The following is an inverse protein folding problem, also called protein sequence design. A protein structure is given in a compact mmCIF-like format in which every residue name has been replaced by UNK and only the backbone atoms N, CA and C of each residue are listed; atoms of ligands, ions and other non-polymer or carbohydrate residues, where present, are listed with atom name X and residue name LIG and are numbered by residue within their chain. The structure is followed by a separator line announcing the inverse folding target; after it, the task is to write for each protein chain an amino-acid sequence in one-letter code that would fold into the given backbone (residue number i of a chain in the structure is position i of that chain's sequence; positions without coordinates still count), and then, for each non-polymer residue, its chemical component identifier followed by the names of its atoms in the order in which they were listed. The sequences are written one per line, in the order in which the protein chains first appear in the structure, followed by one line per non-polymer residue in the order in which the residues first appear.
data_IF_536833907531
#
_entry.id   IF_536833907531
#
_cell.length_a   1.000
_cell.length_b   1.000
_cell.length_c   1.000
_cell.angle_alpha   90.00
_cell.angle_beta   90.00
_cell.angle_gamma   90.00
#
_symmetry.space_group_name_H-M   'P 1'
#
loop_
_entity.id
_entity.type
_entity.pdbx_description
1 polymer ?
#
# COMPACT_ATOMS: atom_id res chain seq x y z
N UNK A 1 -14.59 12.28 24.65
CA UNK A 1 -14.86 12.19 23.27
C UNK A 1 -13.62 11.45 22.51
N UNK A 2 -13.35 10.26 21.98
CA UNK A 2 -12.63 9.46 21.52
C UNK A 2 -11.68 10.15 20.76
N UNK A 3 -10.55 10.40 21.00
CA UNK A 3 -9.19 10.86 19.58
C UNK A 3 -8.49 9.58 18.58
N UNK A 4 -8.90 9.77 17.39
CA UNK A 4 -8.73 8.88 16.38
C UNK A 4 -7.82 9.56 15.34
N UNK A 5 -7.27 10.62 15.84
CA UNK A 5 -6.15 11.30 15.07
C UNK A 5 -4.74 10.60 15.11
N UNK A 6 -4.01 10.80 14.28
CA UNK A 6 -3.30 9.49 13.67
C UNK A 6 -2.50 10.49 12.34
N UNK A 7 -0.68 10.09 12.23
CA UNK A 7 0.09 10.83 11.45
C UNK A 7 0.50 10.11 10.40
N UNK A 8 0.14 9.93 9.36
CA UNK A 8 0.66 9.34 8.06
C UNK A 8 1.15 9.95 6.99
N UNK A 9 1.49 9.34 5.77
CA UNK A 9 1.48 10.39 4.79
C UNK A 9 2.82 11.64 5.13
N UNK A 10 2.82 11.86 6.21
CA UNK A 10 3.71 13.49 6.61
C UNK A 10 2.07 14.31 6.80
N UNK A 11 1.17 13.72 6.53
CA UNK A 11 -0.25 14.42 6.91
C UNK A 11 -0.59 14.26 8.58
N UNK A 12 -1.65 14.84 8.83
CA UNK A 12 -2.29 14.36 10.62
C UNK A 12 -3.63 14.17 9.67
N UNK A 13 -4.10 12.55 9.74
CA UNK A 13 -5.24 12.45 9.27
C UNK A 13 -6.10 12.32 10.49
N UNK A 14 -7.36 12.36 10.19
CA UNK A 14 -8.72 12.54 11.51
C UNK A 14 -9.15 11.16 12.41
N UNK A 15 -8.71 10.37 11.70
CA UNK A 15 -8.10 8.77 11.75
C UNK A 15 -7.66 7.78 11.21
N UNK A 16 -7.28 6.86 11.29
CA UNK A 16 -6.01 6.11 11.10
C UNK A 16 -7.12 5.30 9.09
N UNK A 17 -8.09 5.29 9.29
CA UNK A 17 -8.71 4.35 8.14
C UNK A 17 -8.59 5.15 7.20
N UNK A 18 -7.49 4.04 5.98
CA UNK A 18 -7.63 4.55 4.17
C UNK A 18 -7.80 3.76 3.75
N UNK A 19 -8.42 4.55 2.46
CA UNK A 19 -8.89 3.64 1.37
C UNK A 19 -7.71 3.29 0.52
N UNK A 20 -7.16 1.98 0.16
CA UNK A 20 -5.84 2.08 -0.17
C UNK A 20 -6.32 1.83 -1.85
N UNK A 21 -5.25 2.13 -2.45
CA UNK A 21 -5.34 2.30 -3.97
C UNK A 21 -5.83 0.91 -4.88
N UNK A 22 -6.92 0.86 -5.67
CA UNK A 22 -8.02 0.05 -6.44
C UNK A 22 -8.32 0.20 -7.32
N UNK A 23 -9.59 -0.20 -8.12
CA UNK A 23 -10.61 0.14 -8.79
C UNK A 23 -11.56 1.24 -8.19
N UNK A 24 -11.73 0.84 -7.23
CA UNK A 24 -12.40 1.90 -6.08
C UNK A 24 -12.03 3.17 -6.32
N UNK A 25 -10.93 3.31 -5.80
CA UNK A 25 -9.98 5.00 -6.15
C UNK A 25 -10.09 5.27 -7.10
N UNK A 26 -10.69 4.73 -8.49
CA UNK A 26 -10.55 5.65 -9.50
C UNK A 26 -10.90 6.12 -10.58
N UNK A 27 -13.16 5.87 -9.37
CA UNK A 27 -14.21 6.57 -9.10
C UNK A 27 -14.34 7.82 -8.46
N UNK A 28 -14.73 8.57 -9.08
CA UNK A 28 -14.54 9.94 -8.27
C UNK A 28 -16.10 9.86 -7.44
N UNK A 29 -17.22 9.06 -7.82
CA UNK A 29 -18.25 9.02 -7.13
C UNK A 29 -18.01 8.51 -5.77
N UNK A 30 -17.27 7.11 -6.36
CA UNK A 30 -16.88 6.45 -4.82
C UNK A 30 -15.86 6.93 -3.85
N UNK A 31 -15.14 7.98 -4.23
CA UNK A 31 -13.91 8.74 -3.88
C UNK A 31 -14.98 9.57 -2.77
N UNK A 32 -16.32 10.32 -3.35
CA UNK A 32 -16.96 11.24 -2.37
C UNK A 32 -17.59 10.12 -1.58
N UNK A 33 -17.62 9.15 -2.06
CA UNK A 33 -18.32 8.38 -0.93
C UNK A 33 -17.82 7.50 0.08
N UNK A 34 -16.85 7.51 -0.17
CA UNK A 34 -15.67 7.30 1.13
C UNK A 34 -15.12 8.06 1.58
N UNK A 35 -15.12 9.63 1.61
CA UNK A 35 -14.41 10.89 2.23
C UNK A 35 -15.75 11.35 2.88
N UNK A 36 -17.37 11.19 2.19
CA UNK A 36 -18.06 11.19 3.45
C UNK A 36 -18.70 10.38 4.60
N UNK A 37 -17.81 9.39 4.57
CA UNK A 37 -18.40 8.31 5.09
C UNK A 37 -17.38 7.85 5.94
N UNK A 38 -16.14 9.18 6.23
CA UNK A 38 -14.94 9.35 7.00
C UNK A 38 -13.53 8.52 6.81
N UNK A 39 -13.43 8.16 5.92
CA UNK A 39 -11.80 8.11 5.38
C UNK A 39 -11.01 8.56 5.95
N UNK A 40 -10.08 8.10 6.52
CA UNK A 40 -8.97 9.53 6.69
C UNK A 40 -7.88 9.85 5.66
N UNK A 41 -7.89 9.06 4.62
CA UNK A 41 -6.86 9.51 3.64
C UNK A 41 -7.70 7.98 2.56
N UNK A 42 -7.52 8.91 0.98
CA UNK A 42 -8.06 8.13 0.04
C UNK A 42 -6.46 7.75 -0.73
N UNK A 43 -6.47 6.79 -0.78
CA UNK A 43 -5.04 7.04 -2.01
C UNK A 43 -5.62 6.38 -3.03
N UNK A 44 -5.68 6.74 -4.35
CA UNK A 44 -6.06 6.85 -5.97
C UNK A 44 -5.23 5.17 -6.66
N UNK A 45 -6.28 4.97 -7.39
CA UNK A 45 -5.53 3.98 -8.41
C UNK A 45 -4.73 4.12 -8.73
N UNK A 46 -2.89 3.18 -8.80
CA UNK A 46 -2.31 3.53 -9.30
C UNK A 46 -2.04 3.52 -10.27
N UNK A 47 -1.43 4.73 -11.06
CA UNK A 47 -0.84 4.89 -12.41
C UNK A 47 0.62 3.59 -12.51
N UNK A 48 0.36 2.48 -13.58
CA UNK A 48 1.15 1.66 -13.98
C UNK A 48 1.75 1.85 -15.35
N UNK A 49 3.09 2.12 -15.31
CA UNK A 49 3.82 2.11 -16.39
C UNK A 49 3.85 0.87 -17.20
N UNK A 50 3.21 -0.53 -16.94
CA UNK A 50 2.83 -1.73 -17.63
C UNK A 50 1.67 -1.98 -18.36
N UNK A 51 0.72 -0.84 -17.67
CA UNK A 51 -0.47 -0.29 -18.42
C UNK A 51 -0.38 0.49 -19.33
N UNK A 52 0.92 1.43 -19.59
CA UNK A 52 1.08 2.26 -20.40
C UNK A 52 2.18 1.26 -21.87
N UNK A 53 2.69 0.30 -21.31
CA UNK A 53 3.84 -0.60 -22.48
C UNK A 53 2.40 -1.35 -23.00
N UNK A 54 1.37 -1.71 -22.51
CA UNK A 54 0.58 -2.56 -22.78
C UNK A 54 -0.67 -2.55 -24.22
N UNK A 55 -1.15 -0.74 -23.98
CA UNK A 55 -1.40 -0.70 -24.55
C UNK A 55 -0.32 0.19 -26.06
N UNK A 56 0.56 0.61 -25.90
CA UNK A 56 1.81 0.49 -26.67
C UNK A 56 1.41 -0.86 -27.77
N UNK A 57 2.25 -1.78 -26.96
CA UNK A 57 2.02 -3.28 -27.73
C UNK A 57 1.06 -3.28 -28.28
N UNK A 58 -0.40 -2.87 -27.88
CA UNK A 58 -1.86 -3.18 -28.67
C UNK A 58 -1.77 -2.61 -30.03
N UNK A 59 -1.51 -1.51 -29.76
CA UNK A 59 -1.13 -0.25 -31.14
C UNK A 59 0.10 -0.55 -31.96
N UNK A 60 1.01 -1.37 -31.34
CA UNK A 60 2.13 -1.81 -32.47
C UNK A 60 1.82 -2.91 -32.93
N UNK A 61 0.87 -4.11 -32.45
CA UNK A 61 0.46 -5.03 -33.02
C UNK A 61 -0.21 -4.72 -34.48
N UNK A 62 -1.23 -3.60 -34.18
CA UNK A 62 -2.05 -3.37 -35.02
C UNK A 62 -1.36 -2.68 -36.44
N UNK A 63 0.06 -2.47 -36.99
CA UNK A 63 0.23 -1.57 -37.48
C UNK A 63 1.75 -2.53 -38.17
N UNK A 64 1.56 -2.89 -39.27
CA UNK A 64 3.03 -3.49 -40.09
C UNK A 64 3.67 -2.07 -41.01
N UNK A 65 4.37 -1.36 -40.74
CA UNK A 65 5.20 -0.48 -41.93
C UNK A 65 6.43 -0.31 -41.48
N UNK A 66 7.45 0.00 -42.16
CA UNK A 66 8.94 0.14 -42.53
C UNK A 66 9.34 1.27 -41.54
N UNK A 67 8.58 2.46 -41.59
CA UNK A 67 8.93 3.78 -40.76
C UNK A 67 8.69 3.34 -38.88
N UNK A 68 8.89 2.28 -38.57
CA UNK A 68 7.95 2.03 -37.20
C UNK A 68 9.23 2.80 -36.41
N UNK A 69 9.86 2.69 -36.02
CA UNK A 69 10.54 3.11 -34.93
C UNK A 69 10.87 4.86 -34.96
N UNK A 70 10.62 5.64 -35.52
CA UNK A 70 10.09 6.88 -35.24
C UNK A 70 9.07 7.32 -35.00
N UNK A 71 8.26 6.60 -35.37
CA UNK A 71 6.82 6.88 -35.39
C UNK A 71 6.36 6.09 -33.48
N UNK A 72 7.21 5.31 -33.05
CA UNK A 72 6.69 4.86 -32.00
C UNK A 72 6.88 4.98 -31.00
N UNK A 73 8.61 5.99 -31.21
CA UNK A 73 8.63 6.84 -30.13
C UNK A 73 7.49 8.37 -29.93
N UNK A 74 7.02 8.38 -31.06
CA UNK A 74 6.09 9.14 -30.56
C UNK A 74 4.97 9.22 -30.30
N UNK A 75 4.28 8.09 -30.84
CA UNK A 75 3.28 7.26 -29.99
C UNK A 75 3.65 6.48 -28.78
N UNK A 76 4.55 6.77 -27.97
CA UNK A 76 4.52 5.92 -26.53
C UNK A 76 4.39 7.65 -25.63
N UNK A 77 5.51 8.39 -26.37
CA UNK A 77 5.34 9.92 -25.31
C UNK A 77 3.83 10.30 -25.65
N UNK A 78 2.99 10.51 -26.71
CA UNK A 78 1.66 10.41 -26.90
C UNK A 78 0.86 9.68 -26.36
N UNK A 79 0.78 8.62 -25.96
CA UNK A 79 0.27 7.59 -24.80
C UNK A 79 0.46 7.59 -23.46
N UNK A 80 1.82 8.16 -23.03
CA UNK A 80 2.48 8.52 -21.72
C UNK A 80 1.90 10.33 -21.13
N UNK A 81 1.63 10.80 -22.41
CA UNK A 81 1.13 12.00 -21.64
C UNK A 81 -0.50 12.27 -21.75
N UNK A 82 -1.22 11.25 -22.32
CA UNK A 82 -2.59 11.29 -22.34
C UNK A 82 -3.06 10.25 -20.81
N UNK A 83 -2.34 9.22 -20.59
CA UNK A 83 -2.23 8.76 -19.60
C UNK A 83 -2.19 9.96 -18.04
N UNK A 84 -0.92 10.41 -18.18
CA UNK A 84 -0.92 11.54 -17.10
C UNK A 84 -1.50 12.42 -16.84
N UNK A 85 -1.96 13.17 -18.33
CA UNK A 85 -3.35 13.66 -18.29
C UNK A 85 -4.68 13.69 -17.60
N UNK A 86 -4.71 12.01 -18.03
CA UNK A 86 -6.29 11.77 -17.56
C UNK A 86 -6.15 11.53 -15.90
N UNK A 87 -4.68 11.23 -15.15
CA UNK A 87 -4.85 10.74 -14.29
C UNK A 87 -4.84 11.79 -13.61
N UNK A 88 -3.88 12.85 -13.80
CA UNK A 88 -4.20 14.50 -13.25
C UNK A 88 -5.71 15.31 -13.15
N UNK A 89 -6.26 14.81 -14.36
CA UNK A 89 -7.88 15.05 -14.50
C UNK A 89 -8.26 14.21 -12.62
N UNK A 90 -7.96 13.01 -12.49
CA UNK A 90 -8.44 11.85 -11.47
C UNK A 90 -8.11 12.88 -10.47
N UNK A 91 -7.29 13.20 -10.01
CA UNK A 91 -6.84 13.86 -8.81
C UNK A 91 -7.54 15.26 -8.52
N UNK A 92 -7.53 16.24 -9.76
CA UNK A 92 -7.98 17.45 -9.83
C UNK A 92 -9.67 17.40 -9.12
N UNK A 93 -9.94 16.45 -9.90
CA UNK A 93 -11.49 15.99 -9.75
C UNK A 93 -11.77 15.06 -8.20
N UNK A 94 -11.07 14.82 -7.64
CA UNK A 94 -11.03 13.92 -6.33
C UNK A 94 -11.33 15.06 -5.52
N UNK A 95 -9.91 15.89 -5.59
CA UNK A 95 -9.69 17.08 -4.41
C UNK A 95 -10.77 17.83 -4.84
N UNK A 96 -11.73 18.04 -5.43
CA UNK A 96 -13.08 19.17 -5.54
C UNK A 96 -14.07 17.99 -5.11
N UNK A 97 -14.18 16.97 -4.60
CA UNK A 97 -15.53 16.41 -4.10
C UNK A 97 -14.98 15.77 -2.52
N UNK A 98 -13.71 15.64 -2.41
CA UNK A 98 -13.13 15.15 -1.20
C UNK A 98 -12.80 16.14 0.04
N UNK A 99 -13.06 15.81 1.20
CA UNK A 99 -12.42 16.55 2.57
C UNK A 99 -11.68 16.03 2.91
N UNK A 100 -10.60 15.00 2.75
CA UNK A 100 -9.79 14.12 3.17
C UNK A 100 -8.36 14.22 2.44
N UNK A 101 -7.38 13.95 2.30
CA UNK A 101 -6.15 13.70 1.62
C UNK A 101 -6.39 13.11 0.87
N UNK A 102 -5.79 13.53 -0.35
CA UNK A 102 -5.36 12.68 -1.75
C UNK A 102 -4.88 12.29 -1.70
N UNK A 103 -4.50 10.98 -1.99
CA UNK A 103 -2.62 10.58 -2.04
C UNK A 103 -2.66 9.42 -3.61
N UNK A 104 -1.71 10.26 -4.12
CA UNK A 104 -1.28 9.63 -5.72
C UNK A 104 -0.77 8.59 -5.60
N UNK A 105 -0.90 7.20 -6.22
CA UNK A 105 -0.45 6.48 -5.96
C UNK A 105 0.45 6.04 -7.63
N UNK A 106 1.63 6.16 -7.49
CA UNK A 106 2.91 5.87 -8.92
C UNK A 106 3.33 4.53 -8.68
N UNK A 107 3.42 3.18 -9.97
CA UNK A 107 4.11 2.53 -9.91
C UNK A 107 4.92 2.69 -11.64
N UNK A 108 6.23 2.64 -11.20
CA UNK A 108 6.92 2.73 -12.60
C UNK A 108 8.03 1.87 -12.44
N UNK A 109 8.35 1.21 -13.30
CA UNK A 109 9.72 -0.02 -13.48
C UNK A 109 10.76 0.78 -14.07
N UNK A 110 11.12 1.86 -14.50
CA UNK A 110 12.06 2.62 -15.11
C UNK A 110 12.57 3.49 -14.19
N UNK A 111 13.78 3.89 -14.08
CA UNK A 111 14.22 5.34 -12.80
C UNK A 111 13.72 6.79 -13.30
N UNK A 112 14.24 6.63 -14.85
CA UNK A 112 13.48 8.46 -15.38
C UNK A 112 12.49 8.69 -15.66
N UNK A 113 11.24 7.76 -15.66
CA UNK A 113 9.62 8.35 -15.25
C UNK A 113 9.23 8.39 -13.98
N UNK A 114 9.64 8.38 -12.70
CA UNK A 114 9.12 8.68 -11.68
C UNK A 114 9.04 10.05 -11.21
N UNK A 115 10.21 10.39 -11.54
CA UNK A 115 10.29 11.95 -11.52
C UNK A 115 9.43 12.66 -12.24
N UNK A 116 8.59 12.46 -13.54
CA UNK A 116 7.96 13.27 -14.52
C UNK A 116 6.72 12.60 -14.03
N UNK A 117 6.18 11.57 -13.34
CA UNK A 117 4.94 11.33 -12.56
C UNK A 117 5.05 12.22 -11.75
N UNK A 118 6.18 11.68 -10.90
CA UNK A 118 5.81 12.65 -9.41
C UNK A 118 5.45 14.42 -9.53
N UNK A 119 6.53 15.19 -10.86
CA UNK A 119 6.12 16.27 -10.71
C UNK A 119 4.68 16.68 -11.42
N UNK A 120 3.63 16.08 -12.15
CA UNK A 120 2.40 16.10 -12.44
C UNK A 120 1.23 15.51 -12.05
N UNK A 121 1.78 15.02 -10.95
CA UNK A 121 0.94 14.20 -9.47
C UNK A 121 1.05 16.03 -8.50
N UNK A 122 2.00 15.73 -8.53
CA UNK A 122 1.81 17.37 -7.52
C UNK A 122 1.03 18.79 -8.17
N UNK A 123 1.52 19.04 -9.38
CA UNK A 123 1.35 20.12 -9.92
C UNK A 123 -0.04 19.58 -10.19
N UNK A 124 -1.04 18.47 -10.10
CA UNK A 124 -2.39 17.87 -10.43
C UNK A 124 -2.83 18.64 -8.76
N UNK A 125 -2.40 18.82 -7.90
CA UNK A 125 -2.59 19.01 -6.34
C UNK A 125 -2.63 17.94 -5.37
N UNK A 126 -2.14 16.42 -5.31
CA UNK A 126 -2.38 15.98 -4.73
C UNK A 126 -1.75 16.28 -3.37
N UNK A 127 -2.23 15.32 -2.25
CA UNK A 127 -1.93 15.91 -1.26
C UNK A 127 -0.21 15.17 -0.43
N UNK A 128 -0.03 13.99 -1.20
CA UNK A 128 1.16 13.35 -1.05
C UNK A 128 1.04 12.23 -2.09
N UNK A 129 2.24 11.35 -2.08
CA UNK A 129 2.80 10.48 -3.31
C UNK A 129 2.66 9.29 -2.03
N UNK A 130 2.29 8.10 -2.68
CA UNK A 130 2.68 6.66 -2.65
C UNK A 130 3.30 6.35 -3.58
N UNK A 131 4.38 6.20 -3.64
CA UNK A 131 5.55 4.91 -4.70
C UNK A 131 5.00 3.60 -4.54
N UNK A 132 4.59 2.74 -5.13
CA UNK A 132 3.96 1.68 -4.87
C UNK A 132 5.40 0.35 -5.34
N UNK A 133 6.20 0.04 -4.95
CA UNK A 133 7.11 -0.31 -5.26
C UNK A 133 7.53 -1.89 -5.36
N UNK A 134 7.15 -2.75 -6.08
CA UNK A 134 7.28 -4.43 -6.44
C UNK A 134 8.16 -4.88 -7.25
N UNK A 135 9.35 -5.19 -7.28
CA UNK A 135 9.93 -6.41 -8.10
C UNK A 135 9.78 -7.85 -7.34
N UNK A 136 8.97 -8.43 -8.41
CA UNK A 136 9.46 -10.36 -7.96
C UNK A 136 10.36 -11.07 -8.61
N UNK A 137 11.32 -11.69 -7.44
CA UNK A 137 12.41 -11.85 -8.13
C UNK A 137 12.37 -13.40 -8.37
N UNK A 138 12.01 -13.42 -9.72
CA UNK A 138 11.54 -14.78 -10.29
C UNK A 138 12.63 -14.75 -11.71
N UNK A 139 13.83 -13.84 -11.53
CA UNK A 139 14.34 -14.44 -12.49
C UNK A 139 15.97 -14.60 -11.79
N UNK A 140 16.64 -15.40 -12.35
CA UNK A 140 17.71 -16.02 -11.66
C UNK A 140 18.73 -15.49 -11.84
N UNK A 141 18.51 -14.29 -12.92
CA UNK A 141 20.07 -13.70 -12.96
C UNK A 141 20.40 -12.50 -12.85
N UNK A 142 18.74 -12.20 -12.26
CA UNK A 142 18.67 -10.36 -11.45
C UNK A 142 19.50 -10.61 -10.14
N UNK A 143 20.39 -9.80 -9.57
CA UNK A 143 21.49 -9.90 -8.53
C UNK A 143 20.23 -8.96 -7.18
N UNK A 144 20.50 -9.63 -6.47
CA UNK A 144 19.50 -8.78 -4.87
C UNK A 144 20.05 -7.76 -4.96
N UNK A 145 21.37 -6.91 -5.19
CA UNK A 145 21.52 -5.58 -4.94
C UNK A 145 21.53 -4.60 -6.14
N UNK A 146 20.53 -5.38 -7.45
CA UNK A 146 19.77 -4.45 -8.93
C UNK A 146 18.28 -4.35 -7.66
N UNK A 147 17.83 -5.22 -7.23
CA UNK A 147 16.69 -5.34 -6.85
C UNK A 147 16.46 -4.02 -5.69
N UNK A 148 17.63 -4.32 -4.67
CA UNK A 148 17.86 -3.35 -3.51
C UNK A 148 17.90 -1.70 -4.24
N UNK A 149 18.78 -1.70 -5.00
CA UNK A 149 19.55 -0.33 -5.70
C UNK A 149 17.86 0.25 -6.36
N UNK A 150 17.38 -0.49 -6.75
CA UNK A 150 15.65 0.33 -7.76
C UNK A 150 15.03 0.65 -6.59
N UNK A 151 14.82 -0.36 -5.40
CA UNK A 151 14.27 1.02 -4.43
C UNK A 151 14.68 2.13 -3.65
N UNK A 152 16.14 2.18 -3.44
CA UNK A 152 16.32 3.03 -2.70
C UNK A 152 16.54 4.25 -4.27
N UNK A 153 17.31 3.85 -4.84
CA UNK A 153 16.85 4.93 -6.31
C UNK A 153 15.48 5.55 -6.21
N UNK A 154 14.27 4.59 -6.77
CA UNK A 154 13.09 5.67 -6.67
C UNK A 154 12.66 6.17 -5.80
N UNK A 155 12.83 5.86 -4.11
CA UNK A 155 12.23 6.74 -3.21
C UNK A 155 13.94 8.13 -3.05
N UNK A 156 14.41 8.10 -3.09
CA UNK A 156 15.89 9.00 -3.05
C UNK A 156 15.31 10.21 -3.86
N UNK A 157 15.38 9.70 -5.72
CA UNK A 157 15.02 10.89 -6.41
C UNK A 157 14.22 11.40 -6.19
N UNK A 158 13.03 10.76 -5.70
CA UNK A 158 11.06 10.68 -5.74
C UNK A 158 11.51 12.14 -4.59
N UNK A 159 11.92 11.87 -3.44
CA UNK A 159 11.93 13.06 -2.26
C UNK A 159 12.71 14.24 -2.81
N UNK A 160 14.08 13.62 -3.43
CA UNK A 160 14.19 15.15 -3.53
C UNK A 160 13.61 15.94 -4.98
N UNK A 161 13.13 15.59 -5.84
CA UNK A 161 12.11 15.98 -6.53
C UNK A 161 10.85 16.64 -6.49
N UNK A 162 10.18 16.36 -5.70
CA UNK A 162 8.89 16.71 -4.74
C UNK A 162 8.94 17.71 -4.18
N UNK A 163 8.42 18.41 -3.81
CA UNK A 163 7.81 18.91 -2.46
C UNK A 163 6.70 18.67 -1.74
N UNK A 164 5.79 17.91 -2.10
CA UNK A 164 5.15 16.84 -1.32
C UNK A 164 5.25 15.84 -0.28
N UNK A 165 5.00 15.31 0.92
CA UNK A 165 5.56 14.14 1.15
C UNK A 165 5.66 13.22 0.34
N UNK A 166 6.43 12.05 0.71
CA UNK A 166 6.59 10.76 -0.50
C UNK A 166 6.52 9.35 0.46
N UNK A 167 5.67 8.75 0.06
CA UNK A 167 5.40 7.46 1.38
C UNK A 167 6.15 6.46 -0.04
N UNK A 168 6.36 4.92 0.63
CA UNK A 168 6.49 3.93 -0.42
C UNK A 168 5.98 2.69 0.10
N UNK A 169 4.95 2.18 -0.78
CA UNK A 169 4.28 0.84 -0.42
C UNK A 169 5.39 -0.39 -1.26
N UNK A 170 5.33 -1.55 0.07
CA UNK A 170 6.96 -2.54 -0.70
C UNK A 170 5.93 -3.77 -0.77
N UNK A 171 6.78 -4.84 -1.26
CA UNK A 171 6.40 -6.04 -1.03
C UNK A 171 7.08 -6.77 0.26
N UNK A 172 6.78 -8.17 0.52
CA UNK A 172 7.40 -8.70 1.69
C UNK A 172 8.48 -9.82 0.81
N UNK A 173 8.62 -9.75 -0.90
CA UNK A 173 9.57 -10.50 -1.05
C UNK A 173 11.23 -10.10 -0.94
N UNK A 174 11.58 -10.05 0.70
CA UNK A 174 12.80 -9.63 0.68
C UNK A 174 13.46 -10.88 1.36
N UNK A 175 14.60 -11.32 1.32
CA UNK A 175 15.71 -11.93 2.47
C UNK A 175 15.72 -11.60 3.76
N UNK A 176 16.20 -9.96 3.61
CA UNK A 176 16.44 -9.00 4.22
C UNK A 176 15.71 -8.04 4.81
N UNK A 177 14.60 -8.11 4.88
CA UNK A 177 13.22 -7.19 4.90
C UNK A 177 13.71 -5.93 5.67
N UNK A 178 14.16 -6.16 6.89
CA UNK A 178 14.56 -5.50 7.84
C UNK A 178 15.61 -4.52 7.64
N UNK A 179 16.57 -4.98 6.77
CA UNK A 179 17.32 -4.08 6.45
C UNK A 179 17.15 -2.84 5.28
N UNK A 180 16.55 -3.56 4.59
CA UNK A 180 15.87 -2.79 3.31
C UNK A 180 14.96 -1.57 4.13
N UNK A 181 13.79 -2.20 4.89
CA UNK A 181 13.04 -0.99 5.55
C UNK A 181 13.84 0.16 6.20
N UNK A 182 15.16 -0.14 6.94
CA UNK A 182 15.72 0.81 7.83
C UNK A 182 16.75 1.87 6.52
N UNK A 183 16.94 1.24 5.65
CA UNK A 183 17.79 2.20 4.64
C UNK A 183 16.66 2.97 3.84
N UNK A 184 15.42 2.27 3.53
CA UNK A 184 14.48 3.62 3.12
C UNK A 184 14.20 4.59 4.11
N UNK A 185 14.02 4.12 5.38
CA UNK A 185 13.61 5.03 6.33
C UNK A 185 14.94 5.74 6.45
N UNK A 186 16.36 5.81 5.91
CA UNK A 186 16.64 7.29 6.19
C UNK A 186 16.61 8.10 4.96
N UNK A 187 15.92 7.83 3.83
CA UNK A 187 15.53 8.78 2.68
C UNK A 187 14.16 9.71 2.99
N UNK A 188 14.58 9.96 4.34
CA UNK A 188 12.97 11.39 4.89
C UNK A 188 11.70 11.37 4.20
N UNK A 189 11.60 9.89 4.31
CA UNK A 189 9.68 8.96 3.60
C UNK A 189 8.79 9.56 4.85
N UNK A 190 7.85 9.86 4.23
CA UNK A 190 6.50 10.20 5.10
C UNK A 190 5.98 8.85 5.96
N UNK A 191 6.27 8.09 5.42
CA UNK A 191 5.65 6.56 5.53
C UNK A 191 6.00 4.95 5.03
N UNK A 192 5.89 3.98 5.20
CA UNK A 192 6.04 3.08 4.63
C UNK A 192 4.59 1.87 4.76
N UNK A 193 4.25 1.74 3.73
CA UNK A 193 3.05 0.45 3.74
C UNK A 193 3.26 -1.12 3.57
N UNK A 194 2.96 -1.37 4.19
CA UNK A 194 3.43 -3.14 4.61
C UNK A 194 1.85 -3.76 4.37
N UNK A 195 1.64 -4.70 3.19
CA UNK A 195 2.26 -4.78 1.97
C UNK A 195 1.85 -4.63 0.89
N UNK A 196 2.14 -4.62 -0.37
CA UNK A 196 1.56 -5.28 -1.56
C UNK A 196 1.03 -6.20 -1.76
N UNK A 197 -0.27 -6.88 -1.94
CA UNK A 197 -1.00 -7.88 -2.05
C UNK A 197 -0.17 -8.41 -3.38
N UNK A 198 -0.06 -9.60 -3.58
CA UNK A 198 0.21 -10.38 -5.08
C UNK A 198 -0.65 -11.24 -5.46
N UNK A 199 -1.54 -11.12 -6.61
CA UNK A 199 -2.28 -11.94 -7.24
C UNK A 199 -1.31 -13.56 -7.47
N UNK A 200 -2.62 -14.23 -6.82
CA UNK A 200 -1.70 -15.83 -6.91
C UNK A 200 -1.98 -16.46 -8.02
N UNK A 201 -0.90 -17.60 -8.51
CA UNK A 201 -1.65 -18.17 -9.82
C UNK A 201 -2.08 -19.37 -9.38
N UNK A 202 -3.12 -20.45 -9.47
CA UNK A 202 -4.27 -21.39 -9.34
C UNK A 202 -3.86 -22.22 -10.69
N UNK A 203 -4.03 -23.68 -10.34
CA UNK A 203 -4.64 -23.97 -11.93
C UNK A 203 -5.67 -25.07 -11.65
N UNK A 204 -5.92 -24.70 -12.62
CA UNK A 204 -7.82 -25.59 -12.76
C UNK A 204 -7.10 -26.88 -13.62
N UNK A 205 -7.38 -28.08 -12.85
CA UNK A 205 -6.72 -29.44 -13.58
C UNK A 205 -7.36 -30.15 -14.22
N UNK A 206 -8.61 -29.46 -14.30
CA UNK A 206 -9.88 -29.84 -15.78
C UNK A 206 -9.66 -29.37 -16.91
N UNK A 207 -9.18 -28.29 -16.89
CA UNK A 207 -8.52 -27.43 -18.34
C UNK A 207 -7.41 -27.39 -18.26
N UNK A 208 -6.31 -27.48 -17.41
CA UNK A 208 -5.07 -27.82 -17.87
C UNK A 208 -4.46 -26.10 -17.98
N UNK A 209 -4.57 -25.51 -17.15
CA UNK A 209 -4.74 -24.01 -17.64
C UNK A 209 -4.34 -23.19 -16.00
N UNK A 210 -3.90 -22.60 -16.36
CA UNK A 210 -3.49 -21.31 -14.88
C UNK A 210 -4.67 -19.99 -14.84
N UNK A 211 -4.50 -19.78 -13.86
CA UNK A 211 -5.57 -18.70 -13.72
C UNK A 211 -5.04 -18.00 -12.20
N UNK A 212 -5.88 -16.56 -12.09
CA UNK A 212 -5.73 -15.80 -11.47
C UNK A 212 -6.73 -16.49 -9.79
N UNK A 213 -5.78 -16.35 -8.87
CA UNK A 213 -7.14 -17.33 -7.80
C UNK A 213 -7.66 -16.30 -7.05
N UNK A 214 -8.04 -15.94 -5.98
CA UNK A 214 -9.06 -14.99 -5.41
C UNK A 214 -8.24 -13.40 -5.69
N UNK A 215 -9.10 -12.15 -6.23
CA UNK A 215 -8.93 -10.97 -6.43
C UNK A 215 -9.09 -10.20 -5.16
N UNK A 216 -9.80 -10.58 -4.33
CA UNK A 216 -9.55 -10.03 -3.12
C UNK A 216 -8.77 -10.73 -1.75
N UNK A 217 -8.38 -9.93 -0.48
CA UNK A 217 -7.54 -10.84 0.26
C UNK A 217 -8.61 -11.71 1.14
N UNK A 218 -8.11 -12.91 2.32
CA UNK A 218 -8.79 -13.20 2.89
C UNK A 218 -8.54 -13.01 4.37
N UNK A 219 -8.53 -13.61 5.51
CA UNK A 219 -8.76 -12.92 6.72
C UNK A 219 -7.49 -13.76 7.38
N UNK A 220 -6.72 -14.29 7.14
CA UNK A 220 -5.64 -14.78 7.68
C UNK A 220 -4.22 -13.87 7.23
N UNK A 221 -4.41 -13.11 5.84
CA UNK A 221 -3.53 -12.71 5.21
C UNK A 221 -2.86 -11.35 6.24
N UNK A 222 -3.62 -10.93 6.87
CA UNK A 222 -3.53 -9.79 7.95
C UNK A 222 -1.82 -10.45 8.56
N UNK A 223 -2.25 -11.69 8.96
CA UNK A 223 -0.55 -11.67 9.92
C UNK A 223 0.38 -11.99 9.37
N UNK A 224 0.90 -11.43 8.59
CA UNK A 224 2.13 -11.24 7.48
C UNK A 224 2.35 -9.85 7.91
N UNK A 225 1.51 -8.88 7.64
CA UNK A 225 1.94 -7.69 8.17
C UNK A 225 1.54 -7.20 9.63
N UNK A 226 0.70 -8.04 10.19
CA UNK A 226 0.88 -7.72 11.79
C UNK A 226 2.60 -8.56 12.48
N UNK A 227 3.02 -9.18 11.83
CA UNK A 227 4.39 -9.76 12.30
C UNK A 227 5.25 -8.33 12.06
N UNK A 228 5.12 -8.05 11.08
CA UNK A 228 6.21 -7.29 10.27
C UNK A 228 6.33 -5.62 10.98
N UNK A 229 4.91 -5.21 11.04
CA UNK A 229 4.46 -4.13 11.67
C UNK A 229 5.21 -4.00 13.01
N UNK A 230 4.99 -5.39 14.01
CA UNK A 230 4.80 -5.52 15.14
C UNK A 230 6.66 -5.04 15.78
N UNK A 231 7.29 -6.07 14.70
CA UNK A 231 9.03 -5.73 14.45
C UNK A 231 9.51 -4.69 14.03
N UNK A 232 9.15 -4.13 13.12
CA UNK A 232 10.19 -3.20 12.95
C UNK A 232 8.92 -1.35 13.37
N UNK A 233 8.14 -1.44 13.82
CA UNK A 233 7.71 -0.03 14.13
C UNK A 233 7.90 0.60 15.53
N UNK A 234 8.84 -0.60 16.18
CA UNK A 234 10.06 0.36 17.14
C UNK A 234 11.40 0.64 16.60
N UNK A 235 11.71 0.18 15.22
CA UNK A 235 13.14 -0.01 15.04
C UNK A 235 13.28 1.14 13.68
N UNK A 236 12.09 1.80 13.16
CA UNK A 236 12.21 2.76 12.26
C UNK A 236 11.34 4.21 12.85
N UNK A 237 11.83 5.08 12.17
CA UNK A 237 11.63 6.56 12.42
C UNK A 237 9.83 6.86 11.62
N UNK A 238 10.15 6.50 9.97
CA UNK A 238 9.00 6.68 9.14
C UNK A 238 7.72 5.79 10.13
N UNK A 239 6.95 6.74 10.18
CA UNK A 239 5.24 5.75 10.31
C UNK A 239 4.63 4.34 9.63
N UNK A 240 4.42 3.54 10.16
CA UNK A 240 4.51 2.55 9.14
C UNK A 240 2.63 2.19 9.30
N UNK A 241 1.74 1.93 7.79
CA UNK A 241 0.92 1.80 7.53
C UNK A 241 0.38 0.29 7.26
N UNK A 242 -0.43 -0.63 8.12
CA UNK A 242 -0.17 -1.80 7.55
C UNK A 242 -1.72 -2.24 6.24
N UNK A 243 -0.71 -2.76 5.55
CA UNK A 243 -2.26 -3.34 4.39
C UNK A 243 -2.36 -4.78 4.30
N UNK A 244 -3.28 -5.54 3.53
CA UNK A 244 -3.67 -6.59 3.26
C UNK A 244 -4.09 -7.46 4.26
N UNK A 245 -5.48 -8.49 3.82
CA UNK A 245 -6.17 -9.34 4.78
C UNK A 245 -7.05 -8.08 5.85
N UNK A 246 -7.26 -6.83 5.98
CA UNK A 246 -8.17 -6.23 6.94
C UNK A 246 -9.58 -6.04 6.46
N UNK A 247 -10.36 -6.86 7.11
CA UNK A 247 -11.36 -6.72 6.53
C UNK A 247 -12.66 -6.24 8.08
N UNK A 248 -12.41 -6.22 9.51
CA UNK A 248 -12.98 -5.77 9.98
C UNK A 248 -12.48 -4.30 11.12
N UNK A 249 -12.50 -4.24 12.52
CA UNK A 249 -12.34 -3.56 13.68
C UNK A 249 -11.23 -4.25 14.04
N UNK A 250 -11.41 -5.71 14.50
CA UNK A 250 -10.34 -6.59 15.38
C UNK A 250 -8.89 -6.44 14.93
N UNK A 251 -8.94 -6.22 13.44
CA UNK A 251 -7.38 -6.40 12.55
C UNK A 251 -7.22 -5.26 12.26
N UNK A 252 -8.04 -4.41 12.42
CA UNK A 252 -7.12 -2.48 12.43
C UNK A 252 -6.32 -2.66 14.18
N UNK A 253 -7.36 -2.73 14.91
CA UNK A 253 -6.85 -2.89 16.97
C UNK A 253 -5.87 -3.53 16.46
N UNK A 254 -5.76 -4.48 16.17
CA UNK A 254 -3.99 -5.63 15.92
C UNK A 254 -3.20 -4.77 15.76
N UNK A 255 -3.66 -4.21 14.21
CA UNK A 255 -2.32 -3.37 13.76
C UNK A 255 -2.03 -1.95 14.81
N UNK A 256 -2.72 -1.75 15.04
CA UNK A 256 -2.39 -0.43 16.03
C UNK A 256 -1.87 -0.97 17.17
N UNK A 257 -2.35 -1.86 17.59
CA UNK A 257 -1.49 -2.51 18.73
C UNK A 257 0.21 -2.92 18.65
N UNK A 258 0.15 -3.33 17.35
CA UNK A 258 1.65 -3.81 16.91
C UNK A 258 2.63 -3.12 16.31
N UNK A 259 1.84 -1.32 16.19
CA UNK A 259 2.50 -0.28 16.70
C UNK A 259 2.57 0.58 15.20
N UNK A 260 1.15 -0.07 14.10
CA UNK A 260 0.49 0.69 12.87
C UNK A 260 0.36 2.05 13.41
N UNK A 261 0.53 2.94 12.07
CA UNK A 261 -0.12 4.73 12.31
C UNK A 261 -1.08 4.40 11.93
N UNK A 262 -1.70 3.66 10.75
CA UNK A 262 -2.64 3.56 10.12
C UNK A 262 -2.87 2.29 9.30
N UNK A 263 -3.91 2.27 8.84
CA UNK A 263 -4.51 0.64 8.03
C UNK A 263 -5.14 1.09 6.42
N UNK A 264 -4.57 0.77 5.68
CA UNK A 264 -5.12 0.28 4.22
C UNK A 264 -5.99 -0.65 3.93
N UNK A 265 -7.40 -0.14 3.39
CA UNK A 265 -8.41 -1.04 3.07
C UNK A 265 -8.81 -1.31 2.04
N UNK A 266 -8.64 -2.18 0.80
CA UNK A 266 -9.13 -1.83 -0.20
C UNK A 266 -10.37 -3.42 -0.03
N UNK A 267 -10.09 -4.71 -0.11
CA UNK A 267 -10.92 -5.81 -0.42
C UNK A 267 -11.96 -6.13 0.58
N UNK A 268 -12.36 -5.56 1.61
CA UNK A 268 -13.55 -5.24 2.25
C UNK A 268 -14.52 -4.77 1.45
N UNK A 269 -14.05 -3.52 0.76
CA UNK A 269 -15.31 -2.29 0.42
C UNK A 269 -15.71 -3.01 -1.22
N UNK A 270 -15.08 -4.21 -1.42
CA UNK A 270 -15.62 -4.99 -3.13
C UNK A 270 -16.86 -5.66 -2.18
N UNK A 271 -17.07 -6.37 -0.79
CA UNK A 271 -18.20 -6.97 -0.61
C UNK A 271 -18.90 -5.64 0.61
N UNK A 272 -18.84 -4.86 0.94
CA UNK A 272 -18.97 -3.78 1.61
C UNK A 272 -19.11 -2.37 1.16
N UNK A 273 -20.20 -1.81 1.25
CA UNK A 273 -19.77 -0.31 1.01
C UNK A 273 -19.47 0.60 1.71
N UNK A 274 -18.71 1.79 1.18
CA UNK A 274 -18.27 2.96 1.89
C UNK A 274 -18.47 3.44 3.38
N UNK A 275 -20.17 2.56 3.73
CA UNK A 275 -20.94 3.02 4.91
C UNK A 275 -20.19 2.24 5.80
N UNK A 276 -19.82 1.03 5.69
CA UNK A 276 -18.72 0.07 6.44
C UNK A 276 -17.95 0.87 7.31
N UNK A 277 -17.20 2.19 6.28
CA UNK A 277 -16.19 2.89 7.65
C UNK A 277 -16.78 3.42 8.98
N UNK A 278 -18.12 3.81 8.83
CA UNK A 278 -18.83 4.37 9.80
C UNK A 278 -18.88 3.40 11.36
N UNK A 279 -18.84 2.14 10.73
CA UNK A 279 -19.26 0.70 11.39
C UNK A 279 -18.07 0.69 12.05
N UNK A 280 -16.49 0.78 11.19
CA UNK A 280 -15.05 0.24 11.75
C UNK A 280 -15.14 1.17 13.07
N UNK A 281 -14.94 2.23 12.44
CA UNK A 281 -14.78 3.71 13.38
C UNK A 281 -16.04 3.29 14.74
N UNK A 282 -16.89 3.29 14.70
CA UNK A 282 -18.08 3.06 15.90
C UNK A 282 -16.74 1.57 17.02
N UNK A 283 -16.53 0.79 15.91
CA UNK A 283 -16.22 -0.45 16.70
C UNK A 283 -14.72 -0.57 17.32
N UNK A 284 -14.03 0.59 16.64
CA UNK A 284 -13.05 0.97 17.29
C UNK A 284 -13.02 1.77 18.54
N UNK A 285 -13.97 2.67 18.65
CA UNK A 285 -14.17 3.40 19.67
C UNK A 285 -14.87 2.85 20.84
N UNK A 286 -15.63 1.60 20.48
CA UNK A 286 -16.41 1.25 21.44
C UNK A 286 -15.15 0.33 22.49
N UNK A 287 -14.40 -0.40 21.79
CA UNK A 287 -13.16 -1.08 22.11
C UNK A 287 -12.17 -0.17 22.76
N UNK A 288 -12.13 0.88 22.34
CA UNK A 288 -11.13 1.82 23.17
C UNK A 288 -11.69 2.48 24.39
N UNK A 289 -13.37 2.66 24.53
CA UNK A 289 -13.70 2.63 25.70
C UNK A 289 -13.71 1.68 26.91
N UNK A 290 -14.04 0.63 26.61
CA UNK A 290 -14.16 -0.18 27.17
C UNK A 290 -12.53 -1.00 27.86
N UNK A 291 -11.68 -0.08 27.31
CA UNK A 291 -9.77 -0.38 28.07
C UNK A 291 -9.64 1.08 28.31
N UNK A 292 -10.79 1.70 28.68
CA UNK A 292 -10.35 3.13 28.80
C UNK A 292 -8.88 4.26 28.38
N UNK A 293 -9.22 4.06 26.97
CA UNK A 293 -8.17 5.09 26.00
C UNK A 293 -8.86 5.76 25.58
N UNK A 294 -7.98 6.78 25.96
CA UNK A 294 -8.81 8.62 25.46
C UNK A 294 -8.17 8.71 23.93
N UNK A 295 -7.12 8.11 23.38
CA UNK A 295 -6.42 8.39 22.11
C UNK A 295 -6.09 6.64 21.44
N UNK A 296 -5.33 7.14 20.36
CA UNK A 296 -4.95 6.11 19.84
C UNK A 296 -3.18 6.08 20.39
N UNK A 297 -2.76 7.28 20.50
CA UNK A 297 -1.60 6.88 21.67
C UNK A 297 -1.38 6.24 22.68
N UNK A 298 -2.37 6.15 23.47
CA UNK A 298 -2.57 5.46 24.98
C UNK A 298 -2.30 3.77 24.57
N UNK A 299 -2.21 3.29 23.20
CA UNK A 299 -2.61 1.73 23.21
C UNK A 299 -1.04 1.27 21.48
N UNK A 300 -0.85 2.50 21.16
CA UNK A 300 -0.20 2.30 19.62
C UNK A 300 1.16 1.66 20.34
N UNK A 301 1.54 0.48 19.24
CA UNK A 301 3.05 -0.34 19.77
C UNK A 301 2.44 -0.75 21.05
N UNK A 302 1.69 -0.93 21.49
CA UNK A 302 1.75 -1.53 23.27
C UNK A 302 2.23 -3.20 23.07
N UNK A 303 1.54 -3.37 21.95
CA UNK A 303 2.07 -5.62 21.59
C UNK A 303 3.03 -5.36 20.64
N UNK A 304 4.25 -4.33 20.28
CA UNK A 304 5.44 -4.48 19.32
C UNK A 304 6.40 -5.00 20.27
N UNK A 305 7.41 -5.42 19.48
CA UNK A 305 8.39 -6.59 19.64
C UNK A 305 9.13 -6.13 20.93
N UNK A 306 9.34 -4.71 20.72
CA UNK A 306 9.76 -4.34 22.41
C UNK A 306 9.31 -4.34 23.24
N UNK A 307 7.99 -4.24 23.49
CA UNK A 307 6.75 -4.19 24.44
C UNK A 307 6.35 -4.78 24.61
N UNK A 308 5.80 -5.82 24.19
CA UNK A 308 5.33 -7.67 24.13
C UNK A 308 6.36 -8.35 24.82
N UNK A 309 4.50 -8.86 25.67
CA UNK A 309 5.40 -9.99 27.03
C UNK A 309 6.16 -11.07 26.77
N UNK A 310 5.58 -10.86 25.34
CA UNK A 310 6.31 -12.57 24.39
C UNK A 310 6.99 -12.31 23.06
N UNK A 311 7.48 -11.46 23.15
CA UNK A 311 8.68 -11.10 21.91
C UNK A 311 9.05 -12.12 20.83
N UNK A 312 8.94 -13.27 21.39
CA UNK A 312 9.50 -14.53 20.71
C UNK A 312 8.38 -15.20 19.73
N UNK A 313 7.28 -14.63 20.25
CA UNK A 313 6.16 -14.74 18.63
C UNK A 313 6.16 -14.21 17.98
N UNK A 314 7.42 -12.91 17.56
CA UNK A 314 7.45 -12.43 16.10
C UNK A 314 8.46 -13.01 15.80
N UNK A 315 9.93 -13.53 16.41
CA UNK A 315 10.21 -13.88 15.64
C UNK A 315 10.85 -15.22 15.42
N UNK A 316 10.02 -16.33 15.98
CA UNK A 316 9.62 -17.76 15.75
C UNK A 316 9.27 -17.77 14.44
N UNK A 317 10.24 -18.36 13.91
CA UNK A 317 10.13 -19.32 12.34
C UNK A 317 9.10 -20.61 12.60
N UNK A 318 9.12 -21.33 13.59
CA UNK A 318 8.98 -22.57 13.21
C UNK A 318 7.69 -22.96 14.98
N UNK A 319 6.77 -24.15 14.71
CA UNK A 319 5.78 -23.93 15.63
C UNK A 319 6.06 -25.19 16.52
N UNK A 320 7.38 -25.19 16.73
CA UNK A 320 8.01 -26.07 17.80
C UNK A 320 7.23 -26.10 19.20
N UNK A 321 6.37 -24.96 20.16
CA UNK A 321 5.83 -24.74 21.33
C UNK A 321 4.13 -25.32 20.74
N UNK A 322 3.76 -25.67 19.84
CA UNK A 322 2.35 -25.31 19.54
C UNK A 322 2.69 -27.01 18.99
N UNK A 323 3.32 -28.10 18.58
CA UNK A 323 3.36 -29.93 18.42
C UNK A 323 3.73 -30.49 19.88
N UNK A 324 4.30 -29.34 20.72
CA UNK A 324 4.24 -30.06 22.69
C UNK A 324 3.43 -30.47 23.02
N UNK A 325 1.90 -29.65 23.05
CA UNK A 325 1.01 -29.85 23.78
C UNK A 325 0.29 -31.33 22.99
N UNK A 326 0.05 -31.12 21.67
CA UNK A 326 -0.11 -32.49 21.10
C UNK A 326 0.47 -33.61 21.57
N UNK A 327 1.01 -34.06 21.92
CA UNK A 327 1.71 -35.31 22.38
C UNK A 327 1.71 -35.95 24.05
N UNK A 328 0.58 -34.57 24.56
CA UNK A 328 0.24 -34.83 26.00
C UNK A 328 -1.08 -35.15 26.32
N UNK A 329 -1.92 -35.85 24.78
CA UNK A 329 -3.17 -35.55 25.10
C UNK A 329 -3.61 -37.34 24.10
N UNK A 330 -2.34 -37.83 24.55
CA UNK A 330 -2.60 -39.40 23.96
C UNK A 330 -2.65 -39.78 25.34
#
# INVERSE_FOLDING_TARGET
MINLKTRFFGLELKNPLIIASSSLTADVSKIKEFSDNGAGAIVLKSVFEEEIINEYNQVAKSKTSAHFHEFMDYFDYKIRGQILENYGQLIRSAKEVSQVPIVASINCISSGDWLQFASQVEDAGADAIELNLFVMPFDPTRKAEDNRKFYLDAVKETTRHVKIPVSVKISSYFSDLASICHELDCENLAGITMFNRFSSPDIDIDKEKVFEAATTSNDTEHLLPLRWVGILSPRLKSPIAASTGIHDAKHIIKMLLAGASAVQMASIFYKKSPAYLVDLRKNIETWMQQKDYESLADFKGKLSLTKAANPGAYERAQYVSSFGGYASQK
#
